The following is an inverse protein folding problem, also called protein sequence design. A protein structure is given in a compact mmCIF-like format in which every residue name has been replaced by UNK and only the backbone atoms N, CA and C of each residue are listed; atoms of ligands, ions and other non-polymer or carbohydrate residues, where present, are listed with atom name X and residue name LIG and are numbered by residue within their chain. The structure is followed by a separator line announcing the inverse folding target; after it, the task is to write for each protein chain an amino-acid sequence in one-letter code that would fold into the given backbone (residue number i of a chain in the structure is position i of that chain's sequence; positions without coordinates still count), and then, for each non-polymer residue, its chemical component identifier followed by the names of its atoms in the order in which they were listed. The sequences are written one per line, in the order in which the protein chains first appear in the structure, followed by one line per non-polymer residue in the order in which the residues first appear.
data_IF_202901832763
#
_entry.id   IF_202901832763
#
_cell.length_a   1.000
_cell.length_b   1.000
_cell.length_c   1.000
_cell.angle_alpha   90.00
_cell.angle_beta   90.00
_cell.angle_gamma   90.00
#
_symmetry.space_group_name_H-M   'P 1'
#
loop_
_entity.id
_entity.type
_entity.pdbx_description
1 polymer ?
#
# COMPACT_ATOMS: atom_id res chain seq x y z
N UNK A 1 -2.10 -17.66 27.14
CA UNK A 1 -2.32 -17.50 26.09
C UNK A 1 -1.25 -17.82 24.95
N UNK A 2 0.04 -17.25 25.36
CA UNK A 2 1.25 -17.80 24.34
C UNK A 2 1.24 -18.70 23.92
N UNK A 3 1.26 -19.83 24.57
CA UNK A 3 1.32 -21.54 24.86
C UNK A 3 0.61 -21.93 23.32
N UNK A 4 -0.89 -21.76 24.06
CA UNK A 4 -1.99 -21.81 23.28
C UNK A 4 -1.91 -21.39 21.70
N UNK A 5 -2.10 -20.44 22.03
CA UNK A 5 -1.78 -19.17 20.41
C UNK A 5 -0.27 -20.55 19.63
N UNK A 6 0.97 -20.25 20.36
CA UNK A 6 1.79 -21.26 19.24
C UNK A 6 1.98 -22.95 19.02
N UNK A 7 1.32 -22.94 19.77
CA UNK A 7 0.62 -24.56 19.58
C UNK A 7 -0.43 -24.39 18.20
N UNK A 8 -1.23 -23.45 18.08
CA UNK A 8 -2.48 -23.35 16.89
C UNK A 8 -1.95 -22.62 15.94
N UNK A 9 -0.54 -22.03 16.07
CA UNK A 9 0.02 -21.65 14.66
C UNK A 9 -0.05 -22.36 13.15
N UNK A 10 0.94 -23.55 13.62
CA UNK A 10 0.91 -24.79 12.47
C UNK A 10 -0.27 -25.19 11.91
N UNK A 11 -1.35 -25.39 12.45
CA UNK A 11 -2.27 -25.81 12.18
C UNK A 11 -3.29 -24.85 10.99
N UNK A 12 -3.13 -23.03 12.03
CA UNK A 12 -4.07 -22.05 11.51
C UNK A 12 -2.98 -21.80 9.94
N UNK A 13 -1.85 -22.37 9.71
CA UNK A 13 -0.97 -21.68 8.70
C UNK A 13 -1.46 -23.11 7.81
N UNK A 14 -1.66 -24.45 8.47
CA UNK A 14 -1.50 -25.40 6.80
C UNK A 14 -3.41 -25.00 6.33
N UNK A 15 -3.99 -24.67 7.53
CA UNK A 15 -5.40 -24.19 7.29
C UNK A 15 -5.19 -23.19 5.81
N UNK A 16 -4.77 -22.15 6.05
CA UNK A 16 -4.48 -21.17 5.25
C UNK A 16 -4.00 -21.50 3.87
N UNK A 17 -2.90 -21.91 4.23
CA UNK A 17 -2.32 -22.73 2.58
C UNK A 17 -3.58 -23.74 2.19
N UNK A 18 -4.22 -24.38 2.98
CA UNK A 18 -5.19 -25.84 1.96
C UNK A 18 -6.06 -24.75 1.89
N UNK A 19 -6.97 -23.72 2.28
CA UNK A 19 -7.57 -22.85 1.59
C UNK A 19 -7.47 -21.67 0.73
N UNK A 20 -5.82 -21.57 0.73
CA UNK A 20 -5.19 -20.65 -0.20
C UNK A 20 -5.40 -21.67 -2.00
N UNK A 21 -4.96 -23.02 -1.72
CA UNK A 21 -5.03 -24.05 -2.61
C UNK A 21 -6.59 -24.48 -3.28
N UNK A 22 -7.26 -23.95 -2.28
CA UNK A 22 -8.72 -25.05 -2.19
C UNK A 22 -9.32 -23.44 -3.71
N UNK A 23 -9.21 -22.11 -2.70
CA UNK A 23 -10.06 -20.91 -3.75
C UNK A 23 -9.19 -20.51 -5.00
N UNK A 24 -7.78 -21.24 -5.06
CA UNK A 24 -6.93 -21.34 -6.64
C UNK A 24 -7.46 -22.28 -7.32
N UNK A 25 -8.00 -23.20 -7.42
CA UNK A 25 -8.15 -24.28 -7.69
C UNK A 25 -9.91 -24.32 -8.49
N UNK A 26 -10.48 -23.07 -7.87
CA UNK A 26 -12.10 -22.82 -7.83
C UNK A 26 -12.14 -21.99 -8.74
N UNK A 27 -11.54 -20.76 -8.47
CA UNK A 27 -11.46 -19.90 -9.72
C UNK A 27 -10.06 -19.33 -9.20
N UNK A 28 -9.74 -19.05 -10.65
CA UNK A 28 -8.05 -18.48 -10.99
C UNK A 28 -7.70 -17.17 -10.42
N UNK A 29 -8.32 -16.69 -9.24
CA UNK A 29 -8.37 -15.48 -8.82
C UNK A 29 -7.56 -15.33 -7.39
N UNK A 30 -6.88 -13.88 -6.91
CA UNK A 30 -6.66 -14.17 -5.93
C UNK A 30 -7.28 -14.07 -4.71
N UNK A 31 -6.40 -14.78 -3.57
CA UNK A 31 -7.34 -14.60 -2.21
C UNK A 31 -7.47 -13.67 -1.49
N UNK A 32 -6.39 -12.63 -2.08
CA UNK A 32 -6.78 -11.23 -1.39
C UNK A 32 -7.42 -10.02 -1.90
N UNK A 33 -8.17 -9.29 -1.40
CA UNK A 33 -8.81 -8.14 -2.13
C UNK A 33 -8.39 -7.20 -3.14
N UNK A 34 -7.08 -7.29 -2.78
CA UNK A 34 -6.40 -6.59 -3.74
C UNK A 34 -4.94 -6.16 -3.00
N UNK A 35 -3.90 -5.85 -3.84
CA UNK A 35 -2.46 -5.72 -4.04
C UNK A 35 -1.77 -4.36 -3.49
N UNK A 36 -1.22 -4.19 -2.18
CA UNK A 36 -1.04 -2.55 -2.09
C UNK A 36 0.50 -2.67 -2.18
N UNK A 37 1.58 -2.06 -2.60
CA UNK A 37 2.97 -1.68 -2.65
C UNK A 37 2.63 -0.58 -1.49
N UNK A 38 3.54 -0.49 -0.51
CA UNK A 38 4.02 -0.09 0.62
C UNK A 38 5.16 0.98 0.95
N UNK A 39 5.80 2.14 1.17
CA UNK A 39 6.89 2.65 1.03
C UNK A 39 7.38 3.70 2.15
N UNK A 40 8.21 4.28 2.80
CA UNK A 40 8.67 5.21 2.71
C UNK A 40 9.42 5.90 2.02
N UNK A 41 9.33 7.15 1.23
CA UNK A 41 9.65 7.31 0.15
C UNK A 41 11.59 7.75 0.49
N UNK A 42 12.22 7.86 -0.19
CA UNK A 42 13.62 7.78 -0.35
C UNK A 42 13.95 9.30 0.77
N UNK A 43 14.84 8.75 1.84
CA UNK A 43 15.16 10.18 2.55
C UNK A 43 14.97 9.85 4.30
N UNK A 44 13.89 9.01 3.89
CA UNK A 44 12.94 9.01 5.14
C UNK A 44 12.92 7.63 5.79
N UNK A 45 13.54 8.03 7.42
CA UNK A 45 13.59 6.39 8.34
C UNK A 45 12.15 6.50 8.27
N UNK A 46 11.39 7.45 8.78
CA UNK A 46 9.89 7.01 9.98
C UNK A 46 8.60 6.09 9.19
N UNK A 47 8.48 5.22 9.80
CA UNK A 47 8.24 3.94 9.27
C UNK A 47 6.79 3.45 10.24
N UNK A 48 6.75 4.14 11.71
CA UNK A 48 6.06 3.48 12.44
C UNK A 48 4.72 3.65 12.08
N UNK A 49 4.11 4.81 11.31
CA UNK A 49 2.62 4.86 10.55
C UNK A 49 2.38 4.11 9.47
N UNK A 50 3.69 3.80 8.81
CA UNK A 50 3.47 3.07 7.40
C UNK A 50 3.11 1.63 8.17
N UNK A 51 3.85 1.08 9.23
CA UNK A 51 4.04 -0.45 9.71
C UNK A 51 2.15 -0.40 10.11
N UNK A 52 1.99 0.58 10.64
CA UNK A 52 0.38 1.01 11.39
C UNK A 52 -0.11 0.36 10.34
N UNK A 53 -0.64 1.10 9.64
CA UNK A 53 -1.47 0.71 7.75
C UNK A 53 -1.12 -0.70 7.15
N UNK A 54 0.62 -1.16 6.95
CA UNK A 54 0.56 -2.12 6.39
C UNK A 54 -0.17 -3.72 7.02
N UNK A 55 -0.56 -3.40 8.86
CA UNK A 55 -0.86 -4.09 9.75
C UNK A 55 -2.27 -4.38 9.61
N UNK A 56 -2.72 -2.99 9.50
CA UNK A 56 -4.60 -3.04 9.29
C UNK A 56 -5.31 -3.20 8.21
N UNK A 57 -4.05 -2.97 7.07
CA UNK A 57 -4.56 -3.93 5.16
C UNK A 57 -4.15 -5.28 5.57
N UNK A 58 -3.50 -5.75 6.08
CA UNK A 58 -3.70 -7.07 6.37
C UNK A 58 -4.44 -8.22 7.29
N UNK A 59 -5.10 -7.25 8.06
CA UNK A 59 -6.27 -7.56 9.06
C UNK A 59 -7.31 -7.43 8.28
N UNK A 60 -7.69 -6.83 7.14
CA UNK A 60 -8.57 -6.42 6.41
C UNK A 60 -7.89 -7.66 4.99
N UNK A 61 -7.69 -8.40 4.92
CA UNK A 61 -7.41 -9.53 3.56
C UNK A 61 -6.73 -9.06 2.23
N UNK A 62 -5.86 -7.67 2.76
CA UNK A 62 -4.84 -7.31 1.27
C UNK A 62 -3.78 -8.02 1.46
N UNK A 63 -2.84 -8.37 0.18
CA UNK A 63 -2.05 -8.55 -0.06
C UNK A 63 -1.05 -6.86 0.40
N UNK A 64 -0.47 -6.95 1.24
CA UNK A 64 0.37 -5.89 1.36
C UNK A 64 2.05 -6.11 1.20
N UNK A 65 2.85 -5.46 0.31
CA UNK A 65 4.36 -5.54 -0.13
C UNK A 65 4.87 -4.51 1.01
N UNK A 66 5.13 -4.20 1.94
CA UNK A 66 6.33 -3.32 2.26
C UNK A 66 7.34 -3.22 1.82
N UNK A 67 7.82 -2.24 1.14
CA UNK A 67 9.47 -1.92 0.78
C UNK A 67 10.03 -1.64 1.68
N UNK A 68 9.96 -0.85 3.12
CA UNK A 68 10.74 -0.55 3.74
C UNK A 68 10.89 0.99 3.72
N UNK A 69 12.20 1.63 4.32
CA UNK A 69 12.53 3.08 3.98
C UNK A 69 13.54 3.34 3.32
N UNK A 70 13.30 4.37 3.27
CA UNK A 70 14.51 5.21 2.24
C UNK A 70 14.15 4.83 0.86
N UNK A 71 13.23 4.11 0.30
CA UNK A 71 12.75 3.66 -0.86
C UNK A 71 12.90 3.93 -2.12
N UNK A 72 14.06 3.96 -3.10
CA UNK A 72 13.81 4.52 -4.44
C UNK A 72 12.72 4.60 -5.39
N UNK A 73 12.04 5.32 -5.66
CA UNK A 73 10.81 5.66 -6.54
C UNK A 73 11.09 4.64 -7.39
N UNK A 74 11.91 4.34 -8.14
CA UNK A 74 12.03 3.39 -9.61
C UNK A 74 12.03 1.99 -8.75
N UNK A 75 12.69 1.63 -7.66
CA UNK A 75 12.22 0.12 -6.52
C UNK A 75 10.57 0.31 -6.63
N UNK A 76 9.46 1.53 -6.23
CA UNK A 76 8.08 1.29 -5.73
C UNK A 76 7.91 0.85 -7.23
N UNK A 77 7.66 1.87 -7.95
CA UNK A 77 7.26 1.65 -9.36
C UNK A 77 7.63 0.09 -9.72
N UNK A 78 8.58 -0.37 -10.51
CA UNK A 78 8.77 -1.78 -10.52
C UNK A 78 8.55 -2.61 -9.65
N UNK A 79 8.29 -2.65 -8.21
CA UNK A 79 7.57 -3.39 -7.81
C UNK A 79 6.06 -3.37 -7.66
N UNK A 80 5.63 -2.22 -8.17
CA UNK A 80 4.28 -2.41 -8.25
C UNK A 80 3.50 -2.97 -9.70
N UNK A 81 4.36 -2.57 -10.98
CA UNK A 81 4.24 -3.65 -12.07
C UNK A 81 4.30 -4.90 -11.92
N UNK A 82 5.88 -5.37 -11.30
CA UNK A 82 6.08 -6.93 -11.00
C UNK A 82 5.42 -7.58 -10.67
N UNK A 83 4.69 -6.92 -9.57
CA UNK A 83 3.97 -7.85 -8.10
C UNK A 83 2.08 -7.08 -8.92
N UNK A 84 1.80 -6.59 -10.04
CA UNK A 84 0.74 -6.18 -10.40
C UNK A 84 -0.09 -5.73 -9.20
N UNK A 85 0.41 -4.51 -8.64
CA UNK A 85 -0.14 -3.88 -7.55
C UNK A 85 -1.34 -3.29 -7.90
N UNK A 86 -2.67 -2.96 -7.11
CA UNK A 86 -3.62 -2.70 -7.33
C UNK A 86 -3.85 -1.35 -6.88
N UNK A 87 -2.88 -0.54 -5.42
CA UNK A 87 -2.10 0.56 -5.17
C UNK A 87 -0.86 0.63 -5.04
N UNK A 88 -0.61 1.82 -4.36
CA UNK A 88 1.06 2.39 -4.15
C UNK A 88 0.50 3.44 -2.86
N UNK A 89 0.96 3.13 -2.35
CA UNK A 89 1.34 3.90 -0.66
C UNK A 89 2.12 5.12 -0.44
N UNK A 90 2.16 5.95 -0.82
CA UNK A 90 3.52 6.68 -0.43
C UNK A 90 3.68 7.42 1.30
N UNK A 91 4.95 7.13 2.12
CA UNK A 91 4.79 7.58 3.72
C UNK A 91 5.91 8.54 4.02
N UNK A 92 5.64 9.82 4.50
CA UNK A 92 6.58 10.58 4.68
C UNK A 92 6.37 12.13 6.24
N UNK A 93 7.51 11.36 6.67
CA UNK A 93 7.36 12.30 8.22
C UNK A 93 7.80 13.92 7.99
N UNK A 94 9.11 13.95 7.17
CA UNK A 94 9.78 15.23 6.81
C UNK A 94 9.55 15.92 6.02
N UNK A 95 9.90 17.53 5.91
CA UNK A 95 9.46 18.15 4.67
C UNK A 95 9.79 17.40 3.67
N UNK A 96 11.32 17.09 3.27
CA UNK A 96 11.77 16.67 2.36
C UNK A 96 11.37 15.66 1.14
N UNK A 97 11.01 14.83 2.25
CA UNK A 97 9.75 13.48 2.05
C UNK A 97 8.29 14.08 1.03
N UNK A 98 7.86 15.07 0.95
CA UNK A 98 6.79 15.64 0.21
C UNK A 98 7.53 16.06 -1.22
N UNK A 99 8.69 16.51 -1.37
CA UNK A 99 9.17 16.60 -3.12
C UNK A 99 9.27 15.34 -3.31
N UNK A 100 9.77 13.99 -2.20
CA UNK A 100 10.04 12.74 -3.26
C UNK A 100 8.52 12.42 -3.70
N UNK A 101 7.76 12.29 -3.16
CA UNK A 101 6.33 11.95 -3.03
C UNK A 101 5.70 12.73 -4.37
N UNK A 102 6.09 14.40 -4.58
CA UNK A 102 5.78 14.78 -6.03
C UNK A 102 6.71 14.16 -6.91
N UNK A 103 7.83 13.83 -6.99
CA UNK A 103 8.49 12.90 -7.42
C UNK A 103 7.99 11.63 -8.15
N UNK A 104 7.57 10.49 -7.29
CA UNK A 104 6.72 9.36 -7.65
C UNK A 104 5.94 9.65 -8.25
N UNK A 105 4.73 10.75 -8.24
CA UNK A 105 3.57 10.63 -9.06
C UNK A 105 3.84 11.30 -10.01
N UNK A 106 4.77 11.68 -10.59
CA UNK A 106 5.41 12.38 -12.11
C UNK A 106 5.91 10.92 -12.56
N UNK A 107 6.75 10.00 -12.37
CA UNK A 107 7.34 8.95 -12.28
C UNK A 107 6.46 7.84 -12.76
N UNK A 108 5.18 7.72 -11.80
CA UNK A 108 4.01 6.99 -12.25
C UNK A 108 3.24 7.50 -13.34
N UNK A 109 3.20 8.67 -13.59
CA UNK A 109 2.91 9.01 -14.93
C UNK A 109 3.94 8.85 -16.11
N UNK A 110 4.96 8.87 -15.81
CA UNK A 110 5.86 8.51 -17.25
C UNK A 110 6.20 7.10 -17.48
N UNK A 111 5.30 6.08 -16.17
CA UNK A 111 5.38 4.95 -16.57
C UNK A 111 4.09 3.69 -16.79
N UNK A 112 3.22 5.38 -17.34
CA UNK A 112 2.12 5.03 -17.70
C UNK A 112 1.29 4.44 -16.78
N UNK A 113 1.15 4.24 -15.66
CA UNK A 113 0.83 3.63 -14.34
C UNK A 113 -1.08 4.47 -14.34
N UNK A 114 -1.79 3.49 -14.10
CA UNK A 114 -3.47 4.27 -13.74
C UNK A 114 -3.83 4.21 -12.31
N UNK A 115 -3.27 2.99 -11.65
CA UNK A 115 -3.34 2.60 -10.58
C UNK A 115 -3.31 4.10 -9.06
N UNK A 116 -4.64 4.08 -7.98
CA UNK A 116 -4.51 5.22 -7.48
C UNK A 116 -3.37 5.31 -6.66
N UNK A 117 -3.11 6.40 -6.14
CA UNK A 117 -1.53 6.50 -5.68
C UNK A 117 -2.35 7.46 -3.81
N UNK A 118 -1.86 7.23 -2.82
CA UNK A 118 -2.41 6.99 -1.11
C UNK A 118 -1.31 8.01 -0.81
N UNK A 119 -1.27 8.46 -0.66
CA UNK A 119 -0.28 9.81 0.42
C UNK A 119 -0.71 9.76 1.74
N UNK A 120 0.19 9.50 2.59
CA UNK A 120 0.37 9.63 4.17
C UNK A 120 1.42 10.10 4.91
N UNK A 121 1.41 10.34 6.19
CA UNK A 121 1.98 10.50 6.84
C UNK A 121 2.53 11.64 7.23
N UNK A 122 3.08 12.53 8.54
CA UNK A 122 2.43 13.86 9.39
C UNK A 122 2.69 14.48 8.91
N UNK A 123 3.58 15.03 7.81
CA UNK A 123 3.98 16.27 6.90
C UNK A 123 3.14 16.80 6.01
N UNK A 124 1.94 15.41 5.63
CA UNK A 124 1.17 15.92 4.40
C UNK A 124 0.26 15.81 5.10
N UNK A 125 -0.48 16.68 3.96
CA UNK A 125 -1.83 17.67 4.13
C UNK A 125 -3.09 17.13 2.40
N UNK A 126 -4.07 17.70 2.93
CA UNK A 126 -4.96 17.31 1.77
C UNK A 126 -4.57 18.58 0.83
N UNK A 127 -4.27 19.64 1.44
CA UNK A 127 -3.78 21.14 0.50
C UNK A 127 -2.57 20.56 -0.46
N UNK A 128 -1.64 20.33 0.17
CA UNK A 128 -0.33 19.78 -0.77
C UNK A 128 -0.83 18.67 -1.53
N UNK A 129 -1.36 17.69 -1.31
CA UNK A 129 -1.52 16.22 -2.24
C UNK A 129 -2.59 16.99 -3.23
N UNK A 130 -3.51 17.76 -2.79
CA UNK A 130 -3.81 18.85 -3.71
C UNK A 130 -3.26 19.16 -5.48
N UNK A 131 -2.47 20.05 -4.66
CA UNK A 131 -2.14 21.11 -5.35
C UNK A 131 -0.88 20.67 -6.18
N UNK A 132 -0.12 20.12 -5.34
CA UNK A 132 1.76 19.44 -5.45
C UNK A 132 1.69 18.12 -6.03
N UNK A 133 0.97 17.09 -5.82
CA UNK A 133 0.95 15.18 -6.01
C UNK A 133 0.17 15.44 -7.27
N UNK A 134 -1.22 15.26 -6.86
CA UNK A 134 -2.46 15.52 -7.77
C UNK A 134 -2.09 15.78 -9.15
N UNK A 135 -1.88 16.88 -9.43
CA UNK A 135 -1.53 17.49 -10.41
C UNK A 135 -0.13 16.35 -11.65
N UNK A 136 0.46 16.05 -11.13
CA UNK A 136 1.37 15.13 -11.81
C UNK A 136 1.15 13.70 -12.23
N UNK A 137 0.09 13.12 -11.33
CA UNK A 137 -0.46 12.11 -12.20
C UNK A 137 -1.62 12.08 -12.55
N UNK A 138 -2.79 11.46 -13.60
CA UNK A 138 -3.57 11.09 -14.18
C UNK A 138 -4.90 9.92 -13.34
N UNK A 139 -4.22 9.47 -12.88
CA UNK A 139 -4.69 8.38 -12.11
C UNK A 139 -5.11 9.27 -10.84
N UNK A 140 -5.87 8.30 -9.43
CA UNK A 140 -6.42 8.98 -8.23
C UNK A 140 -4.92 8.96 -7.60
N UNK A 141 -5.01 10.08 -6.76
CA UNK A 141 -4.25 10.68 -5.53
C UNK A 141 -5.31 10.95 -4.43
N UNK A 142 -5.03 10.06 -3.44
CA UNK A 142 -5.60 10.27 -2.37
C UNK A 142 -5.06 10.69 -1.21
N UNK A 143 -5.43 11.89 -0.35
CA UNK A 143 -4.38 11.84 1.31
C UNK A 143 -5.11 10.85 2.14
N UNK A 144 -4.56 10.39 2.92
CA UNK A 144 -4.78 9.83 4.07
C UNK A 144 -4.67 9.66 5.23
N UNK A 145 -5.29 10.31 6.17
CA UNK A 145 -4.69 10.63 7.20
C UNK A 145 -4.65 9.67 7.97
N UNK A 146 -4.90 8.46 8.33
CA UNK A 146 -4.70 7.40 9.47
C UNK A 146 -5.15 5.98 8.58
N UNK A 147 -4.43 4.95 8.86
CA UNK A 147 -4.98 3.45 8.59
C UNK A 147 -6.12 3.27 8.33
N UNK A 148 -7.31 3.92 9.53
CA UNK A 148 -8.69 3.38 9.41
C UNK A 148 -9.17 4.22 8.12
N UNK A 149 -8.93 5.38 8.10
CA UNK A 149 -9.40 5.67 6.56
C UNK A 149 -8.90 5.34 5.41
N UNK A 150 -7.25 5.02 5.06
CA UNK A 150 -6.77 3.99 4.18
C UNK A 150 -7.41 2.51 3.75
N UNK A 151 -7.90 2.01 4.96
CA UNK A 151 -9.00 0.79 4.29
C UNK A 151 -10.19 1.24 3.88
N UNK A 152 -10.73 2.05 4.21
CA UNK A 152 -12.16 2.71 3.74
C UNK A 152 -11.86 3.13 2.37
N UNK A 153 -10.83 3.96 1.76
CA UNK A 153 -10.32 4.46 0.82
C UNK A 153 -10.44 3.32 -0.28
N UNK A 154 -9.22 2.28 0.40
CA UNK A 154 -9.05 1.27 -0.81
C UNK A 154 -10.10 0.61 -1.25
N UNK A 155 -10.94 0.44 -0.37
CA UNK A 155 -12.25 -0.78 -0.30
C UNK A 155 -13.16 -0.04 -1.07
N UNK A 156 -13.35 1.30 -0.59
CA UNK A 156 -14.45 1.62 -1.66
C UNK A 156 -14.12 1.92 -3.49
N UNK A 157 -12.82 2.02 -3.37
CA UNK A 157 -12.17 2.23 -4.87
C UNK A 157 -12.28 1.02 -5.96
N UNK A 158 -12.29 -0.53 -5.11
CA UNK A 158 -12.84 -1.42 -5.38
C UNK A 158 -13.92 -1.84 -6.06
N UNK A 159 -15.01 -1.28 -5.74
CA UNK A 159 -16.42 -1.62 -5.66
C UNK A 159 -16.93 -0.51 -6.62
N UNK A 160 -16.46 0.19 -7.86
CA UNK A 160 -17.37 1.18 -8.40
C UNK A 160 -17.01 0.14 -9.88
N UNK A 161 -16.75 -0.55 -9.92
CA UNK A 161 -17.35 -1.51 -10.98
C UNK A 161 -18.67 -2.69 -11.16
#
# INVERSE_FOLDING_TARGET
MKKAVAHLIPFMDKEREENLKSKIAVSNESPYQGTFVIATVKGDVHDIGKNIVAVVLGCNNFRVIDLGVMTPCEKIIKTAIDEKADFIGCSGLITPSLDEMVHVAREMQRAGLSIPLLIGGATTSKTHTAVKIAPRYSGPVIHCLDASKTVVAVSDSILFF
#
